data_IF_634971873358
#
_entry.id   IF_634971873358
#
_cell.length_a   1.000
_cell.length_b   1.000
_cell.length_c   1.000
_cell.angle_alpha   90.00
_cell.angle_beta   90.00
_cell.angle_gamma   90.00
#
_symmetry.space_group_name_H-M   'P 1'
#
loop_
_entity.id
_entity.type
_entity.pdbx_description
1 polymer ?
#
# COMPACT_ATOMS: atom_id res chain seq x y z
N UNK A 1 5.52 -2.66 29.50
CA UNK A 1 4.26 -3.38 30.13
C UNK A 1 2.88 -3.39 28.62
N UNK A 2 2.92 -4.87 28.24
CA UNK A 2 1.96 -4.81 26.83
C UNK A 2 0.64 -4.94 27.19
N UNK A 3 0.10 -4.36 26.47
CA UNK A 3 -1.88 -4.50 26.50
C UNK A 3 -2.68 -4.22 25.44
N UNK A 4 -4.04 -4.79 25.40
CA UNK A 4 -4.81 -4.79 24.14
C UNK A 4 -5.06 -3.82 23.26
N UNK A 5 -3.88 -2.62 23.43
CA UNK A 5 -3.99 -1.65 22.38
C UNK A 5 -3.23 -1.72 21.12
N UNK A 6 -4.29 -0.97 20.15
CA UNK A 6 -3.54 -0.70 18.76
C UNK A 6 -2.26 -0.01 18.41
N UNK A 7 -2.26 1.31 19.31
CA UNK A 7 -1.12 1.90 19.05
C UNK A 7 -0.02 1.51 20.05
N UNK A 8 1.87 2.31 19.57
CA UNK A 8 2.33 2.37 20.16
C UNK A 8 3.09 0.56 20.34
N UNK A 9 3.20 0.02 19.45
CA UNK A 9 3.15 -1.25 19.52
C UNK A 9 2.43 -1.92 21.05
N UNK A 10 1.55 -1.84 21.69
CA UNK A 10 0.79 -2.08 22.42
C UNK A 10 1.45 -1.93 23.86
N UNK A 11 2.19 -0.98 24.06
CA UNK A 11 3.16 -0.46 24.93
C UNK A 11 1.87 0.77 25.89
N UNK A 12 1.79 0.27 26.86
CA UNK A 12 1.00 1.38 27.90
C UNK A 12 1.86 2.15 28.34
N UNK A 13 3.36 1.52 29.52
CA UNK A 13 4.20 1.86 30.21
C UNK A 13 4.85 0.90 30.79
N UNK A 14 5.99 1.74 31.50
CA UNK A 14 6.94 0.55 32.60
C UNK A 14 6.07 0.06 33.99
N UNK A 15 6.34 -1.32 34.45
CA UNK A 15 5.79 -1.26 35.36
C UNK A 15 6.70 -2.05 36.30
N UNK A 16 7.15 -1.95 37.62
CA UNK A 16 7.92 -2.69 38.70
C UNK A 16 6.68 -4.18 38.60
N UNK A 17 7.29 -5.26 38.16
CA UNK A 17 6.86 -6.53 38.69
C UNK A 17 7.78 -7.77 38.84
N UNK A 18 7.81 -8.51 39.58
CA UNK A 18 8.84 -9.99 39.62
C UNK A 18 9.40 -10.13 38.18
N UNK A 19 10.18 -10.92 38.23
CA UNK A 19 10.99 -11.06 37.25
C UNK A 19 10.18 -12.47 36.48
N UNK A 20 9.79 -13.26 37.38
CA UNK A 20 9.64 -14.69 37.49
C UNK A 20 7.84 -14.12 36.39
N UNK A 21 7.48 -13.64 36.02
CA UNK A 21 6.64 -13.20 35.00
C UNK A 21 6.80 -12.17 33.89
N UNK A 22 8.21 -11.74 33.64
CA UNK A 22 8.45 -10.91 32.50
C UNK A 22 8.63 -12.10 31.45
N UNK A 23 8.48 -11.52 30.61
CA UNK A 23 8.14 -12.84 29.22
C UNK A 23 9.43 -12.04 28.65
N UNK A 24 9.88 -13.64 28.03
CA UNK A 24 11.17 -13.01 26.79
C UNK A 24 11.05 -12.03 25.48
N UNK A 25 11.77 -10.93 25.16
CA UNK A 25 12.15 -10.85 24.12
C UNK A 25 12.06 -11.41 22.85
N UNK A 26 11.80 -11.43 21.63
CA UNK A 26 12.32 -11.97 20.08
C UNK A 26 10.81 -12.95 20.18
N UNK A 27 9.52 -12.17 20.34
CA UNK A 27 8.58 -12.49 20.25
C UNK A 27 7.24 -11.97 19.84
N UNK A 28 6.17 -12.27 19.15
CA UNK A 28 4.98 -11.77 19.04
C UNK A 28 4.02 -11.66 20.34
N UNK A 29 3.34 -10.42 20.38
CA UNK A 29 2.48 -10.02 21.63
C UNK A 29 0.98 -10.26 20.83
N UNK A 30 0.38 -11.11 21.04
CA UNK A 30 -1.47 -11.11 20.63
C UNK A 30 -2.14 -11.05 21.42
N UNK A 31 -3.39 -9.96 20.61
CA UNK A 31 -4.39 -9.54 21.73
C UNK A 31 -5.57 -10.32 21.75
N UNK A 32 -5.52 -11.33 22.45
CA UNK A 32 -6.84 -12.67 22.36
C UNK A 32 -8.42 -11.57 21.57
N UNK A 33 -8.62 -10.86 22.61
CA UNK A 33 -10.14 -10.33 22.05
C UNK A 33 -9.96 -9.42 20.79
N UNK A 34 -8.47 -8.53 20.43
CA UNK A 34 -8.32 -7.55 19.45
C UNK A 34 -7.90 -7.91 18.24
N UNK A 35 -7.29 -9.14 18.11
CA UNK A 35 -6.58 -9.92 16.83
C UNK A 35 -5.22 -8.35 16.97
N UNK A 36 -4.82 -7.48 17.82
CA UNK A 36 -3.74 -6.84 17.72
C UNK A 36 -2.05 -7.78 18.11
N UNK A 37 -1.17 -7.72 17.13
CA UNK A 37 -0.18 -7.92 16.96
C UNK A 37 0.90 -7.41 16.97
N UNK A 38 1.69 -7.55 17.59
CA UNK A 38 3.30 -6.92 17.45
C UNK A 38 4.29 -7.65 17.71
N UNK A 39 5.31 -7.43 17.27
CA UNK A 39 6.54 -7.82 17.56
C UNK A 39 7.39 -7.37 18.95
N UNK A 40 7.51 -8.33 19.42
CA UNK A 40 8.39 -7.58 21.07
C UNK A 40 10.11 -7.84 21.24
N UNK A 41 10.72 -6.74 20.58
CA UNK A 41 12.23 -7.31 20.44
C UNK A 41 12.58 -7.79 22.24
N UNK A 42 12.87 -6.65 22.97
CA UNK A 42 12.88 -6.80 24.23
C UNK A 42 12.15 -7.51 25.26
N UNK A 43 12.90 -8.33 26.43
CA UNK A 43 11.83 -8.25 27.88
C UNK A 43 10.70 -7.36 28.31
N UNK A 44 9.69 -7.95 28.57
CA UNK A 44 8.20 -7.46 28.96
C UNK A 44 7.61 -7.89 29.18
N UNK A 45 6.34 -6.92 30.26
CA UNK A 45 5.27 -7.62 31.02
C UNK A 45 3.72 -7.81 30.38
N UNK A 46 3.13 -8.54 30.35
CA UNK A 46 1.90 -8.70 29.72
C UNK A 46 0.60 -8.48 30.61
N UNK A 47 -0.01 -7.56 30.19
CA UNK A 47 -1.96 -8.06 30.72
C UNK A 47 -2.41 -8.83 30.50
N UNK A 48 -3.75 -8.83 31.05
CA UNK A 48 -4.43 -10.01 30.97
C UNK A 48 -5.03 -9.85 29.25
N UNK A 49 -5.11 -11.33 29.13
CA UNK A 49 -5.84 -11.91 27.57
C UNK A 49 -4.39 -11.41 26.44
N UNK A 50 -3.72 -11.19 26.94
CA UNK A 50 -2.44 -11.02 25.86
C UNK A 50 -1.52 -12.48 25.92
N UNK A 51 -1.88 -13.13 24.67
CA UNK A 51 -1.01 -14.58 24.26
C UNK A 51 0.45 -14.15 23.49
N UNK A 52 1.26 -15.08 24.02
CA UNK A 52 2.79 -14.81 23.51
C UNK A 52 2.73 -15.90 22.55
N UNK A 53 3.49 -15.76 21.14
CA UNK A 53 3.85 -16.89 20.55
C UNK A 53 5.47 -16.20 19.98
N UNK A 54 6.12 -17.80 20.62
CA UNK A 54 7.12 -17.80 20.48
C UNK A 54 7.54 -18.05 19.68
N UNK A 55 8.68 -17.81 18.30
CA UNK A 55 9.36 -18.48 17.13
C UNK A 55 9.95 -19.80 17.77
N UNK A 56 9.70 -21.08 16.76
CA UNK A 56 10.10 -22.14 16.92
C UNK A 56 11.63 -22.22 15.93
N UNK A 57 11.78 -21.40 15.18
CA UNK A 57 12.90 -20.94 13.96
C UNK A 57 14.02 -19.87 14.50
N UNK A 58 15.37 -20.67 14.76
CA UNK A 58 16.12 -19.54 15.73
C UNK A 58 16.67 -18.29 14.36
N UNK A 59 16.64 -18.31 13.16
CA UNK A 59 16.05 -17.43 12.45
C UNK A 59 15.39 -16.52 12.14
N UNK A 60 14.48 -16.16 13.87
CA UNK A 60 13.20 -15.36 13.18
C UNK A 60 13.69 -14.38 14.31
N UNK A 61 13.65 -12.94 13.63
CA UNK A 61 14.07 -11.64 14.24
C UNK A 61 13.51 -10.64 13.82
N UNK A 62 13.99 -9.60 13.73
CA UNK A 62 13.14 -8.13 13.84
C UNK A 62 12.46 -7.93 12.47
N UNK A 63 13.48 -8.62 11.42
CA UNK A 63 13.08 -7.95 10.10
C UNK A 63 12.32 -8.99 9.44
N UNK A 64 12.37 -10.21 9.42
CA UNK A 64 11.22 -11.49 9.50
C UNK A 64 10.05 -11.31 10.03
N UNK A 65 10.35 -10.74 11.32
CA UNK A 65 8.78 -10.99 12.01
C UNK A 65 8.00 -10.16 11.42
N UNK A 66 8.11 -9.05 10.09
CA UNK A 66 7.20 -8.66 9.80
C UNK A 66 5.83 -9.32 8.49
N UNK A 67 7.05 -10.21 8.21
CA UNK A 67 6.70 -11.01 7.38
C UNK A 67 5.25 -12.12 8.02
N UNK A 68 5.70 -12.27 9.27
CA UNK A 68 4.63 -13.10 10.08
C UNK A 68 3.36 -12.28 10.76
N UNK A 69 3.76 -10.96 10.84
CA UNK A 69 2.76 -10.11 11.10
C UNK A 69 1.62 -10.08 10.50
N UNK A 70 2.73 -9.49 9.13
CA UNK A 70 1.65 -9.50 7.61
C UNK A 70 0.49 -10.47 7.22
N UNK A 71 1.25 -11.70 7.54
CA UNK A 71 0.52 -12.91 6.88
C UNK A 71 -0.40 -13.49 7.83
N UNK A 72 0.05 -12.91 9.77
CA UNK A 72 -1.05 -13.44 10.39
C UNK A 72 -2.57 -12.22 10.12
N UNK A 73 -2.00 -11.28 10.38
CA UNK A 73 -3.48 -10.11 10.21
C UNK A 73 -4.05 -10.17 9.09
N UNK A 74 -3.43 -11.08 8.03
CA UNK A 74 -4.41 -11.14 6.75
C UNK A 74 -5.09 -12.57 7.23
N UNK A 75 -4.66 -13.52 7.80
CA UNK A 75 -5.06 -14.98 8.39
C UNK A 75 -6.23 -14.78 9.23
N UNK A 76 -6.22 -13.95 10.22
CA UNK A 76 -6.90 -13.35 11.19
C UNK A 76 -7.87 -12.47 10.59
N UNK A 77 -7.90 -11.85 9.77
CA UNK A 77 -9.06 -10.71 9.27
C UNK A 77 -10.79 -11.40 9.12
N UNK A 78 -10.42 -12.72 8.87
CA UNK A 78 -11.82 -13.27 8.98
C UNK A 78 -12.48 -13.07 10.25
N UNK A 79 -11.73 -12.88 11.38
CA UNK A 79 -12.15 -13.27 12.90
C UNK A 79 -13.02 -12.00 13.83
N UNK A 80 -14.42 -11.82 13.49
CA UNK A 80 -14.68 -10.64 13.56
C UNK A 80 -14.93 -10.93 15.19
N UNK A 81 -15.21 -9.03 16.17
CA UNK A 81 -15.86 -9.12 17.62
C UNK A 81 -17.10 -10.31 17.57
N UNK A 82 -17.43 -10.95 18.93
CA UNK A 82 -18.41 -11.41 19.17
C UNK A 82 -18.69 -12.84 18.38
N UNK A 83 -18.31 -13.28 17.29
CA UNK A 83 -18.81 -14.90 17.00
C UNK A 83 -17.62 -15.88 16.89
N UNK A 84 -16.22 -15.49 17.24
CA UNK A 84 -15.58 -16.51 17.55
C UNK A 84 -13.96 -15.76 18.53
N UNK A 85 -14.14 -16.46 19.73
CA UNK A 85 -12.87 -16.11 20.41
C UNK A 85 -11.72 -17.03 19.65
N UNK A 86 -10.59 -15.76 19.89
CA UNK A 86 -8.93 -16.37 19.77
C UNK A 86 -9.11 -17.30 21.16
N UNK A 87 -8.83 -18.51 21.34
CA UNK A 87 -8.39 -19.29 22.30
C UNK A 87 -7.38 -19.87 21.58
N UNK A 88 -6.05 -20.48 22.29
CA UNK A 88 -5.45 -21.76 21.68
C UNK A 88 -5.28 -22.29 21.04
N UNK A 89 -6.21 -22.83 20.86
CA UNK A 89 -6.54 -24.29 19.90
C UNK A 89 -7.18 -23.63 18.65
N UNK A 90 -8.03 -22.48 18.42
CA UNK A 90 -8.47 -21.90 17.36
C UNK A 90 -7.02 -21.29 16.87
N UNK A 91 -6.10 -20.85 17.54
CA UNK A 91 -4.82 -20.50 17.00
C UNK A 91 -3.81 -21.52 16.73
N UNK A 92 -3.38 -22.14 17.07
CA UNK A 92 -2.81 -23.56 17.24
C UNK A 92 -3.60 -23.64 14.90
N UNK A 93 -4.51 -23.94 15.16
CA UNK A 93 -5.30 -24.38 13.66
C UNK A 93 -5.12 -23.06 12.04
N UNK A 94 -4.45 -21.87 12.72
CA UNK A 94 -4.08 -21.13 11.77
C UNK A 94 -3.17 -21.47 10.84
N UNK A 95 -3.06 -21.28 9.85
CA UNK A 95 -2.52 -21.41 8.54
C UNK A 95 -1.95 -20.05 7.95
N UNK A 96 -0.69 -19.69 7.66
CA UNK A 96 -0.18 -18.49 7.34
C UNK A 96 0.61 -18.76 6.20
N UNK A 97 0.88 -17.62 5.05
CA UNK A 97 1.84 -17.95 4.17
C UNK A 97 2.86 -17.38 4.29
N UNK A 98 3.97 -18.32 3.89
CA UNK A 98 5.69 -17.19 3.99
C UNK A 98 6.45 -18.11 2.94
N UNK A 99 7.43 -17.34 2.47
CA UNK A 99 8.18 -17.20 1.49
C UNK A 99 9.24 -18.86 1.71
N UNK A 100 9.02 -19.71 1.02
CA UNK A 100 10.10 -20.72 0.85
C UNK A 100 11.23 -20.68 0.06
N UNK A 101 11.89 -21.65 0.61
CA UNK A 101 12.81 -22.03 -0.73
C UNK A 101 12.59 -22.87 -1.46
N UNK A 102 13.23 -23.55 -3.12
CA UNK A 102 12.83 -25.17 -3.90
C UNK A 102 12.67 -26.26 -2.66
N UNK A 103 13.69 -26.27 -1.55
CA UNK A 103 13.64 -27.26 -1.17
C UNK A 103 12.20 -27.33 0.49
N UNK A 104 11.75 -26.13 -0.29
CA UNK A 104 10.32 -26.50 0.92
C UNK A 104 10.56 -25.69 2.77
N UNK A 105 11.52 -25.62 2.72
CA UNK A 105 12.18 -24.53 3.82
C UNK A 105 11.63 -23.10 3.75
N UNK A 106 11.58 -22.27 5.45
CA UNK A 106 10.72 -21.04 4.99
C UNK A 106 12.11 -19.90 4.46
N UNK A 107 12.24 -19.16 3.57
CA UNK A 107 12.98 -18.52 2.95
C UNK A 107 13.13 -17.26 4.31
N UNK A 108 14.10 -17.20 4.92
CA UNK A 108 14.14 -16.25 5.62
C UNK A 108 15.35 -15.17 4.90
N UNK A 109 16.06 -15.69 4.25
CA UNK A 109 17.20 -14.64 3.63
C UNK A 109 16.50 -13.79 2.48
N UNK A 110 15.67 -14.27 1.89
CA UNK A 110 14.81 -13.21 0.65
C UNK A 110 13.87 -12.41 1.83
N UNK A 111 13.30 -12.61 3.07
CA UNK A 111 12.51 -11.75 3.68
C UNK A 111 13.12 -10.81 4.61
N UNK A 112 14.72 -11.02 4.85
CA UNK A 112 15.70 -10.17 5.26
C UNK A 112 16.21 -8.97 4.52
N UNK A 113 16.65 -9.50 2.63
CA UNK A 113 17.03 -8.77 2.10
C UNK A 113 15.78 -7.99 1.30
N UNK A 114 14.68 -8.55 1.02
CA UNK A 114 13.41 -7.84 0.98
C UNK A 114 12.92 -6.36 2.16
N UNK A 115 13.14 -6.50 3.25
CA UNK A 115 13.00 -5.73 4.04
C UNK A 115 14.55 -4.50 3.85
N UNK A 116 15.70 -5.14 3.60
CA UNK A 116 17.00 -4.15 3.68
C UNK A 116 16.26 -3.28 2.35
N UNK A 117 16.17 -3.85 1.01
CA UNK A 117 15.97 -2.95 -0.01
C UNK A 117 14.66 -2.46 0.02
N UNK A 118 13.89 -2.80 0.76
CA UNK A 118 12.55 -1.72 1.04
C UNK A 118 12.67 -0.11 2.25
N UNK A 119 13.86 -0.53 2.87
CA UNK A 119 14.39 0.46 3.52
C UNK A 119 15.12 1.45 2.33
N UNK A 120 16.47 1.13 2.00
CA UNK A 120 16.90 1.79 1.01
C UNK A 120 16.34 2.32 -0.23
N UNK A 121 15.00 1.33 -0.63
CA UNK A 121 14.40 2.21 -1.47
C UNK A 121 13.77 3.55 -0.95
N UNK A 122 13.16 3.68 0.33
CA UNK A 122 12.68 4.80 0.91
C UNK A 122 13.98 6.08 0.98
N UNK A 123 14.68 5.78 1.46
CA UNK A 123 15.75 6.31 1.31
C UNK A 123 16.11 7.26 0.37
N UNK A 124 16.58 6.53 -0.67
CA UNK A 124 16.77 6.83 -2.34
C UNK A 124 15.51 7.76 -3.05
N UNK A 125 14.60 7.18 -2.13
CA UNK A 125 13.52 7.98 -3.09
C UNK A 125 12.93 9.09 -2.52
N UNK A 126 13.27 9.67 -1.27
CA UNK A 126 12.78 10.48 -0.38
C UNK A 126 11.48 10.18 0.65
N UNK A 127 11.15 9.19 0.16
CA UNK A 127 10.19 8.76 0.55
C UNK A 127 10.34 8.51 2.61
N UNK A 128 11.61 8.44 2.97
CA UNK A 128 11.68 8.50 4.43
C UNK A 128 11.69 10.20 4.92
N UNK A 129 11.54 11.08 4.23
CA UNK A 129 10.81 12.69 4.72
C UNK A 129 9.36 12.04 5.05
N UNK A 130 8.73 11.96 6.18
CA UNK A 130 8.20 11.79 6.37
C UNK A 130 7.25 13.48 7.23
N UNK A 131 8.29 14.30 7.28
CA UNK A 131 7.91 15.49 8.52
C UNK A 131 7.10 16.85 6.95
N UNK A 132 5.93 17.02 7.77
CA UNK A 132 4.94 18.27 6.98
C UNK A 132 6.32 19.72 6.78
N UNK A 133 5.80 19.76 5.28
CA UNK A 133 6.20 21.68 5.45
C UNK A 133 5.08 22.28 5.54
N UNK A 134 5.35 23.59 6.02
CA UNK A 134 4.06 24.55 6.63
C UNK A 134 3.11 24.73 5.59
N UNK A 135 3.61 24.48 4.29
CA UNK A 135 2.27 24.67 3.02
C UNK A 135 1.31 22.99 2.79
N UNK A 136 2.71 22.20 3.27
CA UNK A 136 1.36 20.70 3.40
C UNK A 136 0.36 20.65 4.46
N UNK A 137 1.00 21.23 5.58
CA UNK A 137 0.11 21.34 6.93
C UNK A 137 -1.05 21.85 6.62
N UNK A 138 -0.57 23.38 5.92
CA UNK A 138 -1.54 24.45 5.58
C UNK A 138 -2.56 23.93 4.75
N UNK A 139 -2.34 23.27 3.39
CA UNK A 139 -3.24 22.41 2.58
C UNK A 139 -4.22 21.68 2.95
N UNK A 140 -3.52 20.51 3.52
CA UNK A 140 -4.23 19.80 5.01
C UNK A 140 -5.28 20.17 5.35
N UNK A 141 -5.10 21.31 6.12
CA UNK A 141 -5.75 21.88 7.09
C UNK A 141 -7.36 22.40 6.24
N UNK A 142 -7.14 22.81 4.62
CA UNK A 142 -8.25 24.00 4.06
C UNK A 142 -8.82 22.66 3.44
N UNK A 143 -8.46 21.69 3.26
CA UNK A 143 -9.15 20.67 2.61
C UNK A 143 -9.77 19.93 4.06
N UNK A 144 -9.19 19.91 4.88
CA UNK A 144 -10.17 19.22 5.94
C UNK A 144 -11.74 20.35 6.46
N UNK A 145 -11.40 21.38 6.10
CA UNK A 145 -12.23 22.29 6.23
C UNK A 145 -13.31 22.83 4.92
N UNK A 146 -12.93 21.94 4.23
CA UNK A 146 -13.57 21.87 2.89
C UNK A 146 -13.57 23.44 2.20
N UNK A 147 -12.27 24.56 2.28
CA UNK A 147 -11.81 26.01 1.85
C UNK A 147 -11.10 25.74 0.75
N UNK A 148 -10.97 24.34 -0.21
CA UNK A 148 -10.15 24.57 -1.22
C UNK A 148 -11.67 24.14 -2.79
N UNK A 149 -11.30 25.04 -3.05
CA UNK A 149 -12.63 25.00 -4.06
C UNK A 149 -12.21 23.96 -5.54
N UNK A 150 -13.17 23.64 -5.59
CA UNK A 150 -13.60 22.35 -6.51
C UNK A 150 -14.44 22.62 -7.45
N UNK A 151 -13.74 22.11 -8.92
CA UNK A 151 -14.80 22.25 -10.32
C UNK A 151 -14.56 21.36 -10.87
N UNK A 152 -15.67 21.05 -12.01
CA UNK A 152 -16.12 19.87 -12.71
C UNK A 152 -14.90 19.83 -13.96
N UNK A 153 -14.00 18.90 -14.39
CA UNK A 153 -13.10 19.27 -15.63
C UNK A 153 -13.71 17.92 -16.64
N UNK A 154 -13.94 17.82 -17.47
CA UNK A 154 -13.93 16.76 -18.43
C UNK A 154 -12.75 16.35 -18.79
N UNK A 155 -12.69 15.10 -18.59
CA UNK A 155 -11.41 13.72 -19.20
C UNK A 155 -10.52 14.20 -20.46
N UNK A 156 -11.12 14.61 -21.55
CA UNK A 156 -10.59 15.49 -22.67
C UNK A 156 -10.33 16.61 -22.32
N UNK A 157 -10.53 17.24 -21.86
CA UNK A 157 -10.00 18.85 -21.40
C UNK A 157 -8.44 18.87 -20.35
N UNK A 158 -7.92 17.44 -19.48
CA UNK A 158 -7.40 17.26 -19.15
C UNK A 158 -6.24 16.20 -20.04
N UNK A 159 -6.98 15.17 -20.31
CA UNK A 159 -5.96 14.27 -21.48
C UNK A 159 -6.47 13.97 -22.76
N UNK A 160 -5.38 14.43 -23.69
CA UNK A 160 -5.76 15.08 -25.39
C UNK A 160 -5.66 13.47 -25.84
N UNK A 161 -5.57 12.52 -24.97
CA UNK A 161 -5.32 10.86 -25.64
C UNK A 161 -6.14 10.20 -25.21
N UNK A 162 -7.06 9.69 -25.53
CA UNK A 162 -8.20 8.45 -24.49
C UNK A 162 -8.10 7.01 -25.56
N UNK A 163 -7.80 6.50 -25.49
CA UNK A 163 -7.88 5.09 -26.16
C UNK A 163 -7.79 3.54 -25.48
N UNK A 164 -8.76 3.20 -26.38
CA UNK A 164 -8.98 1.37 -25.70
C UNK A 164 -7.75 0.52 -26.04
N UNK A 165 -7.18 -0.12 -25.31
CA UNK A 165 -5.65 -1.48 -25.26
C UNK A 165 -6.56 -2.46 -26.05
N UNK A 166 -5.93 -3.03 -26.68
CA UNK A 166 -6.36 -4.28 -28.01
C UNK A 166 -6.73 -5.37 -26.60
N UNK A 167 -7.14 -6.34 -27.78
CA UNK A 167 -7.24 -7.89 -26.79
C UNK A 167 -6.26 -8.85 -27.46
N UNK A 168 -5.39 -9.29 -25.94
CA UNK A 168 -4.68 -10.67 -26.27
C UNK A 168 -5.02 -11.69 -25.69
N UNK A 169 -5.22 -12.62 -26.55
CA UNK A 169 -5.78 -13.82 -25.39
C UNK A 169 -4.52 -14.12 -24.38
N UNK A 170 -5.01 -15.15 -23.22
CA UNK A 170 -3.99 -15.54 -22.55
C UNK A 170 -2.81 -16.34 -23.39
N UNK A 171 -3.71 -17.41 -23.77
CA UNK A 171 -2.70 -18.69 -24.56
C UNK A 171 -1.69 -18.31 -25.83
N UNK A 172 -2.46 -16.95 -25.75
CA UNK A 172 -1.29 -16.19 -27.21
C UNK A 172 0.14 -15.05 -26.52
N UNK A 173 -0.05 -15.17 -25.46
CA UNK A 173 0.82 -14.52 -24.71
C UNK A 173 2.27 -15.13 -24.56
N UNK A 174 3.00 -14.55 -24.89
CA UNK A 174 4.65 -14.37 -25.25
C UNK A 174 5.37 -14.20 -24.30
N UNK A 175 6.12 -15.00 -23.34
CA UNK A 175 6.90 -14.07 -22.13
C UNK A 175 7.95 -13.16 -22.69
N UNK A 176 8.05 -11.81 -21.75
CA UNK A 176 8.68 -10.87 -21.93
C UNK A 176 8.93 -9.63 -21.08
N UNK A 177 9.17 -8.38 -21.32
CA UNK A 177 9.72 -7.68 -20.37
C UNK A 177 8.66 -6.43 -20.59
N UNK A 178 7.57 -6.10 -21.20
CA UNK A 178 6.49 -5.39 -21.35
C UNK A 178 5.57 -5.73 -20.52
N UNK A 179 5.10 -5.03 -19.53
CA UNK A 179 4.15 -4.77 -18.47
C UNK A 179 3.20 -5.11 -19.40
N UNK A 180 2.19 -6.04 -18.91
CA UNK A 180 0.79 -5.95 -19.89
C UNK A 180 -0.35 -6.05 -18.71
N UNK A 181 -1.44 -4.66 -19.07
CA UNK A 181 -2.33 -4.76 -17.87
C UNK A 181 -3.65 -4.89 -18.91
N UNK A 182 -4.25 -5.43 -17.82
CA UNK A 182 -6.16 -5.93 -18.10
C UNK A 182 -6.63 -5.56 -16.63
N UNK A 183 -7.79 -5.83 -16.45
CA UNK A 183 -9.20 -5.55 -15.66
C UNK A 183 -8.74 -6.41 -14.36
N UNK A 184 -8.62 -5.61 -13.39
CA UNK A 184 -8.44 -6.12 -12.30
C UNK A 184 -7.64 -5.15 -11.13
N UNK A 185 -7.70 -5.35 -10.00
CA UNK A 185 -7.39 -4.84 -8.82
C UNK A 185 -5.69 -5.22 -8.57
N UNK A 186 -5.63 -6.50 -8.16
CA UNK A 186 -4.63 -7.28 -7.93
C UNK A 186 -3.22 -6.57 -9.13
N UNK A 187 -1.95 -6.74 -8.24
CA UNK A 187 -1.05 -5.83 -8.96
C UNK A 187 -1.27 -4.72 -9.59
N UNK A 188 -2.80 -3.86 -9.42
CA UNK A 188 -2.71 -2.47 -10.22
C UNK A 188 -3.55 -3.23 -11.60
N UNK A 189 -3.65 -4.54 -11.76
CA UNK A 189 -4.00 -4.53 -12.82
C UNK A 189 -2.78 -5.43 -14.21
N UNK A 190 -1.64 -5.31 -13.49
CA UNK A 190 -0.33 -6.03 -14.13
C UNK A 190 -0.56 -7.85 -13.80
N UNK A 191 -1.31 -8.30 -15.27
CA UNK A 191 -1.18 -9.83 -15.48
C UNK A 191 0.29 -10.54 -15.63
N UNK A 192 1.49 -9.96 -16.43
CA UNK A 192 2.70 -10.28 -16.31
C UNK A 192 3.08 -9.48 -17.67
N UNK A 193 4.11 -10.06 -17.90
CA UNK A 193 5.04 -9.01 -18.84
C UNK A 193 5.14 -10.28 -20.23
N UNK A 194 4.92 -9.52 -20.98
CA UNK A 194 4.98 -9.96 -22.55
C UNK A 194 6.24 -8.98 -23.54
N UNK A 195 6.31 -9.95 -24.60
CA UNK A 195 6.96 -9.76 -25.72
C UNK A 195 6.06 -9.52 -27.09
N UNK A 196 4.88 -9.54 -27.11
CA UNK A 196 4.07 -9.77 -28.16
C UNK A 196 3.91 -8.02 -28.48
N UNK A 197 3.76 -7.83 -30.27
CA UNK A 197 3.79 -6.52 -30.79
C UNK A 197 2.28 -6.22 -30.30
N UNK A 198 2.31 -5.98 -28.91
CA UNK A 198 1.32 -5.27 -28.79
C UNK A 198 0.57 -3.52 -29.17
N UNK A 199 -0.22 -3.22 -29.16
CA UNK A 199 -0.31 -1.41 -28.47
C UNK A 199 0.58 -1.26 -27.83
N UNK A 200 1.32 -0.09 -27.66
CA UNK A 200 2.53 0.15 -26.17
C UNK A 200 1.76 1.62 -26.10
N UNK A 201 2.10 1.71 -24.73
CA UNK A 201 1.23 3.18 -23.85
C UNK A 201 2.27 3.88 -23.62
N UNK A 202 2.47 5.18 -23.49
CA UNK A 202 3.82 5.77 -22.88
C UNK A 202 3.38 5.46 -21.45
N UNK A 203 4.48 5.90 -20.83
CA UNK A 203 3.98 6.48 -19.11
C UNK A 203 3.75 7.31 -19.34
N UNK A 204 3.59 7.81 -17.60
CA UNK A 204 2.81 8.78 -17.31
C UNK A 204 1.51 8.84 -18.08
N UNK A 205 0.77 8.03 -17.72
CA UNK A 205 -0.43 7.81 -18.09
C UNK A 205 -1.67 6.95 -17.25
N UNK A 206 -2.95 7.03 -17.42
CA UNK A 206 -4.07 6.45 -16.27
C UNK A 206 -4.34 5.59 -17.20
N UNK A 207 -4.61 4.45 -16.72
CA UNK A 207 -5.63 3.28 -17.06
C UNK A 207 -7.07 3.07 -16.10
N UNK A 208 -7.67 3.23 -16.89
CA UNK A 208 -9.07 2.20 -16.40
C UNK A 208 -9.71 1.52 -16.82
N UNK A 209 -9.85 0.44 -16.14
CA UNK A 209 -10.56 -0.87 -16.49
C UNK A 209 -11.88 -0.93 -16.73
N UNK A 210 -12.92 -1.85 -17.62
CA UNK A 210 -14.26 -1.42 -17.89
C UNK A 210 -14.92 -1.53 -16.35
N UNK A 211 -14.21 -2.16 -15.36
CA UNK A 211 -15.44 -1.81 -13.93
C UNK A 211 -14.99 -0.35 -13.20
N UNK A 212 -14.32 0.53 -14.09
CA UNK A 212 -14.13 1.98 -13.52
C UNK A 212 -12.75 2.24 -12.45
N UNK A 213 -11.81 0.78 -11.90
CA UNK A 213 -10.56 1.06 -11.11
C UNK A 213 -9.38 1.66 -12.15
N UNK A 214 -9.24 2.88 -11.68
CA UNK A 214 -8.20 3.47 -12.36
C UNK A 214 -6.82 3.59 -11.72
N UNK A 215 -5.65 3.51 -12.50
CA UNK A 215 -4.18 3.11 -11.73
C UNK A 215 -3.70 4.75 -12.61
N UNK A 216 -3.04 4.86 -12.14
CA UNK A 216 -1.30 5.91 -12.73
C UNK A 216 -0.81 4.47 -12.86
N UNK A 217 0.68 4.83 -14.21
CA UNK A 217 1.44 4.35 -14.89
C UNK A 217 2.46 5.31 -15.32
N UNK A 218 3.88 4.99 -14.40
CA UNK A 218 5.14 5.83 -14.37
C UNK A 218 6.22 4.85 -15.70
N UNK A 219 5.75 3.91 -16.12
CA UNK A 219 6.25 3.01 -17.24
C UNK A 219 5.70 2.59 -18.30
N UNK A 220 6.41 2.59 -19.36
CA UNK A 220 5.65 1.93 -20.90
C UNK A 220 4.47 0.68 -20.97
N UNK A 221 3.51 0.38 -20.79
CA UNK A 221 3.03 -1.13 -21.12
C UNK A 221 2.21 -1.39 -22.10
N UNK A 222 1.91 -2.53 -22.50
CA UNK A 222 0.63 -3.09 -23.38
C UNK A 222 -0.52 -2.75 -22.30
N UNK A 223 -1.11 -2.81 -23.24
CA UNK A 223 -3.04 -3.40 -22.46
C UNK A 223 -4.24 -3.63 -23.29
N UNK A 224 -5.00 -4.56 -22.97
CA UNK A 224 -5.85 -5.13 -23.13
C UNK A 224 -7.15 -4.48 -23.71
N UNK A 225 -8.15 -4.97 -24.23
CA UNK A 225 -9.07 -4.37 -24.85
C UNK A 225 -10.39 -4.69 -23.36
N UNK A 226 -9.80 -4.45 -22.31
CA UNK A 226 -10.86 -4.49 -20.88
C UNK A 226 -10.40 -3.39 -20.09
N UNK A 227 -9.25 -2.29 -20.78
CA UNK A 227 -8.85 -1.73 -20.12
C UNK A 227 -8.31 -0.20 -20.79
N UNK A 228 -9.03 0.92 -20.73
CA UNK A 228 -9.04 2.25 -21.36
C UNK A 228 -7.73 2.61 -20.90
N UNK A 229 -7.03 3.86 -21.70
CA UNK A 229 -5.62 4.70 -21.33
C UNK A 229 -5.75 6.06 -21.80
N UNK A 230 -5.56 6.86 -20.40
CA UNK A 230 -5.46 8.11 -20.68
C UNK A 230 -4.11 9.15 -20.78
N UNK A 231 -3.64 9.82 -21.26
CA UNK A 231 -2.24 10.41 -21.28
C UNK A 231 -2.53 11.50 -21.82
N UNK A 232 -1.24 12.75 -21.98
CA UNK A 232 -1.54 13.87 -22.28
C UNK A 232 0.02 13.78 -23.00
N UNK A 233 0.36 14.50 -24.75
CA UNK A 233 1.41 14.26 -25.54
C UNK A 233 2.15 16.13 -25.56
N UNK A 234 0.86 16.94 -25.09
CA UNK A 234 1.07 18.44 -24.91
C UNK A 234 1.19 19.01 -23.71
N UNK A 235 0.99 18.66 -22.24
CA UNK A 235 1.47 18.92 -21.02
C UNK A 235 1.83 17.57 -19.86
N UNK A 236 2.85 17.77 -19.92
CA UNK A 236 3.59 16.91 -18.67
C UNK A 236 2.68 17.08 -17.56
N UNK A 237 2.58 16.38 -17.00
CA UNK A 237 2.02 16.51 -15.11
C UNK A 237 2.54 15.84 -14.48
N UNK A 238 3.15 16.17 -13.20
CA UNK A 238 3.55 15.84 -11.98
C UNK A 238 3.32 14.50 -11.81
N UNK A 239 4.71 13.57 -11.29
CA UNK A 239 3.73 12.24 -10.76
C UNK A 239 2.61 12.26 -9.80
N UNK A 240 2.78 13.44 -8.71
CA UNK A 240 1.84 13.50 -7.68
C UNK A 240 0.45 13.80 -8.04
N UNK A 241 0.35 15.46 -9.65
CA UNK A 241 -1.34 15.76 -10.26
C UNK A 241 -1.57 13.92 -10.95
N UNK A 242 -0.85 13.49 -11.38
CA UNK A 242 -1.13 11.83 -12.11
C UNK A 242 -1.70 11.14 -10.88
N UNK A 243 -1.21 10.86 -9.87
CA UNK A 243 -1.91 9.98 -8.40
C UNK A 243 -3.37 10.70 -8.46
N UNK A 244 -3.49 12.10 -8.44
CA UNK A 244 -4.11 12.84 -7.81
C UNK A 244 -5.76 12.58 -9.01
N UNK A 245 -5.26 13.10 -10.27
CA UNK A 245 -6.01 12.62 -11.19
C UNK A 245 -6.61 10.70 -11.37
N UNK A 246 -5.61 9.69 -10.97
CA UNK A 246 -6.12 8.19 -10.74
C UNK A 246 -7.01 8.14 -9.69
N UNK A 247 -7.27 9.17 -8.46
CA UNK A 247 -7.95 8.54 -7.44
C UNK A 247 -9.45 9.84 -7.78
N UNK A 248 -9.11 10.82 -8.53
CA UNK A 248 -10.28 11.57 -8.55
C UNK A 248 -11.41 10.51 -9.84
N UNK A 249 -10.79 9.81 -10.74
CA UNK A 249 -11.14 9.29 -11.91
C UNK A 249 -11.92 8.28 -10.99
N UNK A 250 -11.10 7.58 -10.47
CA UNK A 250 -11.90 6.58 -9.82
C UNK A 250 -13.07 6.41 -8.98
N UNK A 251 -12.65 7.79 -7.98
CA UNK A 251 -13.88 8.24 -7.37
C UNK A 251 -14.88 8.59 -8.19
N UNK A 252 -15.17 9.30 -9.53
CA UNK A 252 -16.12 9.60 -10.45
C UNK A 252 -16.98 8.16 -10.83
N UNK A 253 -16.31 7.64 -11.30
CA UNK A 253 -16.58 6.14 -11.92
C UNK A 253 -17.07 5.45 -10.80
N UNK A 254 -16.66 5.18 -9.20
CA UNK A 254 -17.31 4.14 -8.52
C UNK A 254 -18.65 3.75 -8.52
N UNK A 255 -18.85 2.37 -8.60
CA UNK A 255 -20.32 2.34 -8.24
C UNK A 255 -20.82 1.87 -9.59
N UNK A 256 -20.68 2.78 -10.66
CA UNK A 256 -21.33 2.85 -11.74
C UNK A 256 -20.92 2.04 -12.95
N UNK A 257 -20.29 0.72 -12.53
CA UNK A 257 -19.57 -0.06 -13.69
C UNK A 257 -19.85 -1.59 -13.24
N UNK A 258 -20.16 -2.18 -13.98
CA UNK A 258 -20.44 -3.89 -13.46
C UNK A 258 -19.77 -4.70 -14.58
N UNK A 259 -20.14 -6.32 -14.28
CA UNK A 259 -19.98 -7.45 -15.42
C UNK A 259 -21.19 -6.80 -16.42
N UNK A 260 -22.29 -6.63 -16.18
CA UNK A 260 -23.30 -6.19 -17.05
C UNK A 260 -23.46 -5.10 -17.91
N UNK A 261 -22.64 -4.18 -17.45
CA UNK A 261 -22.40 -2.71 -17.62
C UNK A 261 -20.89 -2.09 -17.40
N UNK A 262 -20.36 -2.53 -18.71
CA UNK A 262 -18.68 -2.38 -18.82
C UNK A 262 -18.43 -1.20 -19.00
N UNK A 263 -17.70 -0.31 -18.77
CA UNK A 263 -17.15 1.08 -18.91
C UNK A 263 -15.89 0.10 -20.84
N UNK A 264 -16.18 1.86 -21.42
CA UNK A 264 -15.28 1.78 -22.94
C UNK A 264 -15.00 3.21 -22.62
N UNK A 265 -13.32 3.15 -22.93
CA UNK A 265 -13.07 4.57 -23.14
C UNK A 265 -13.06 5.76 -24.23
N UNK A 266 -13.71 5.11 -25.03
CA UNK A 266 -14.70 5.83 -25.96
C UNK A 266 -15.91 6.59 -25.45
N UNK A 267 -16.84 6.05 -24.18
CA UNK A 267 -17.76 6.62 -23.53
C UNK A 267 -17.26 7.80 -22.62
N UNK A 268 -16.18 7.76 -22.24
CA UNK A 268 -16.25 8.46 -21.10
C UNK A 268 -15.01 9.90 -21.90
N UNK A 269 -15.14 9.88 -22.82
CA UNK A 269 -14.47 11.53 -23.20
C UNK A 269 -14.82 12.57 -22.68
N UNK A 270 -15.86 12.89 -22.47
CA UNK A 270 -16.46 13.77 -21.60
C UNK A 270 -17.35 13.54 -19.90
N UNK A 271 -16.84 12.58 -19.78
CA UNK A 271 -16.98 12.14 -18.40
C UNK A 271 -16.56 13.47 -17.62
N UNK A 272 -16.89 13.55 -16.33
CA UNK A 272 -16.18 14.68 -15.32
C UNK A 272 -16.15 14.12 -14.28
N UNK A 273 -14.64 14.87 -13.76
CA UNK A 273 -13.74 14.82 -12.61
C UNK A 273 -14.14 15.89 -11.53
N UNK A 274 -13.55 15.86 -10.21
CA UNK A 274 -13.38 16.85 -9.68
C UNK A 274 -12.01 17.20 -9.04
N UNK A 275 -11.67 18.13 -9.52
CA UNK A 275 -10.13 19.05 -9.38
C UNK A 275 -9.92 20.20 -8.69
N UNK A 276 -9.12 20.35 -7.33
CA UNK A 276 -8.95 22.21 -7.22
C UNK A 276 -8.72 22.54 -8.24
N UNK A 277 -9.67 23.91 -7.85
CA UNK A 277 -9.46 25.08 -9.38
C UNK A 277 -8.58 26.19 -8.56
N UNK A 278 -8.03 26.88 -9.05
CA UNK A 278 -7.90 28.12 -8.99
C UNK A 278 -8.21 28.94 -10.42
N UNK A 279 -8.68 30.21 -9.88
CA UNK A 279 -9.17 31.41 -11.59
C UNK A 279 -9.86 30.38 -12.54
N UNK A 280 -11.13 29.73 -12.33
CA UNK A 280 -11.77 29.32 -13.21
C UNK A 280 -10.97 27.88 -14.12
N UNK A 281 -9.29 27.77 -14.17
CA UNK A 281 -8.38 26.15 -13.96
C UNK A 281 -8.14 25.35 -12.89
N UNK A 282 -7.59 23.93 -13.02
CA UNK A 282 -6.91 23.34 -12.44
C UNK A 282 -6.31 23.92 -12.07
N UNK A 283 -5.53 23.84 -10.44
CA UNK A 283 -4.82 23.80 -9.36
C UNK A 283 -4.27 23.02 -9.27
N UNK A 284 -3.16 22.72 -10.43
CA UNK A 284 -2.07 21.41 -10.31
C UNK A 284 -0.93 21.84 -8.46
N UNK A 285 -0.93 23.34 -8.75
CA UNK A 285 0.19 23.61 -7.39
C UNK A 285 -0.24 22.43 -5.88
N UNK A 286 -1.91 22.92 -5.97
CA UNK A 286 -2.74 22.89 -4.78
C UNK A 286 -2.53 20.65 -4.75
N UNK A 287 -3.02 20.35 -6.20
CA UNK A 287 -2.82 18.53 -6.21
C UNK A 287 -1.25 17.98 -5.89
N UNK A 288 -0.55 18.94 -6.91
CA UNK A 288 1.05 18.11 -6.07
C UNK A 288 1.30 18.23 -4.73
N UNK A 289 0.81 19.24 -3.83
CA UNK A 289 0.89 19.46 -2.30
C UNK A 289 0.20 18.73 -1.60
N UNK A 290 -0.87 18.94 -1.85
CA UNK A 290 -1.61 17.68 -0.94
C UNK A 290 -1.34 16.08 -1.22
N UNK A 291 -1.34 15.44 -2.35
CA UNK A 291 -0.81 14.51 -2.55
C UNK A 291 0.82 13.80 -2.17
N UNK A 292 1.88 14.99 -1.92
CA UNK A 292 2.67 15.22 -1.55
C UNK A 292 2.59 14.60 0.28
N UNK A 293 1.69 15.92 0.87
CA UNK A 293 1.55 15.57 2.14
C UNK A 293 0.80 14.11 2.96
N UNK A 294 -0.17 13.99 1.59
CA UNK A 294 -0.90 13.00 1.88
C UNK A 294 0.17 11.43 2.14
N UNK A 295 1.30 10.95 1.27
CA UNK A 295 1.96 10.45 0.97
C UNK A 295 2.93 10.11 2.14
N UNK A 296 3.62 11.47 2.51
CA UNK A 296 4.02 11.79 4.20
C UNK A 296 3.51 10.77 5.18
N UNK A 297 1.95 11.28 5.45
CA UNK A 297 1.49 10.94 6.40
C UNK A 297 1.32 9.35 6.09
N UNK A 298 0.84 8.92 5.03
CA UNK A 298 0.94 7.59 5.31
C UNK A 298 1.77 6.61 5.13
N UNK A 299 3.69 7.01 4.48
CA UNK A 299 4.47 6.19 4.82
C UNK A 299 5.31 6.87 5.83
N UNK A 300 4.64 7.63 7.02
CA UNK A 300 5.30 7.98 8.40
C UNK A 300 5.27 6.47 9.02
N UNK A 301 4.64 5.32 9.84
CA UNK A 301 4.70 5.10 10.36
C UNK A 301 5.62 3.43 10.28
N UNK A 302 6.09 3.46 8.44
CA UNK A 302 7.03 2.64 8.03
C UNK A 302 8.44 3.57 8.25
N UNK A 303 8.24 4.56 7.94
CA UNK A 303 9.40 5.11 8.08
C UNK A 303 9.96 5.09 9.54
N UNK A 304 8.75 5.62 10.64
CA UNK A 304 9.34 5.67 12.19
C UNK A 304 9.66 4.57 12.22
N UNK A 305 9.15 3.11 12.12
CA UNK A 305 9.46 1.95 12.44
C UNK A 305 10.85 1.68 11.61
N UNK A 306 11.33 2.32 10.52
CA UNK A 306 12.71 1.87 9.87
C UNK A 306 13.82 2.63 10.77
N UNK A 307 13.59 3.89 11.18
CA UNK A 307 14.60 5.08 11.65
C UNK A 307 14.55 4.20 13.41
N UNK A 308 13.54 4.10 14.20
CA UNK A 308 14.03 3.22 14.87
C UNK A 308 14.98 1.85 15.57
N UNK A 309 15.31 1.68 13.64
CA UNK A 309 15.49 0.27 13.87
C UNK A 309 17.35 0.20 13.72
N UNK A 310 17.62 1.53 13.13
CA UNK A 310 18.70 2.32 12.88
C UNK A 310 19.52 2.64 14.14
N UNK A 311 18.91 3.27 14.65
CA UNK A 311 19.09 3.61 16.04
C UNK A 311 19.51 2.86 17.18
N UNK A 312 18.89 1.65 17.17
CA UNK A 312 18.70 0.74 17.85
C UNK A 312 20.32 0.20 17.58
N UNK A 313 20.40 -0.29 15.89
CA UNK A 313 21.92 -1.18 15.35
C UNK A 313 22.91 0.05 15.88
N UNK A 314 22.52 0.93 15.61
CA UNK A 314 24.36 2.36 15.94
C UNK A 314 24.28 2.08 17.51
N UNK A 315 23.44 1.99 18.43
CA UNK A 315 23.47 1.80 19.81
C UNK A 315 24.25 0.39 20.04
N UNK A 316 24.11 -0.46 19.84
CA UNK A 316 24.69 -1.56 19.91
C UNK A 316 26.08 -1.70 19.12
N UNK A 317 26.09 -1.31 18.24
CA UNK A 317 27.71 -1.00 17.30
C UNK A 317 28.66 -0.13 18.13
N UNK A 318 28.14 0.73 19.05
CA UNK A 318 29.35 1.59 19.62
C UNK A 318 29.92 0.99 21.51
N UNK A 319 29.89 -0.51 21.24
CA UNK A 319 30.72 -1.10 22.42
C UNK A 319 31.98 -2.31 21.43
#
# INVERSE_FOLDING_TARGET
>A
YIVRRSTENGKKGNIDEPIKYLNQGNTISFGQDTATMFYQEKPYFTGDKIKILKPKYAEFGKNNAQFFLSTMRKAFSSFAWGSSRFNVETLKKQIVSLPIKNNGYIDFDFMESFIAELSAYLTVSGLDNYELSNDEMAIIERYKEQQIPFSEFEFIKIFNNIRQGRRLKKDDQLPGNIPFVMSGTTNTGVIGYISNPVARFPKNSITIDIFGNSFYRNYDFGAGDDTGVYWNTEKEYSRNCMLFFAAAMGKSLSGKYSYGKKLRSSQSIHFKLQLPTKDGSPDYAAMDTLISAVQKLVIKDVVLYADRKIETTKAITKY
#
